data_IF_974990721315
#
_entry.id   IF_974990721315
#
_cell.length_a   1.000
_cell.length_b   1.000
_cell.length_c   1.000
_cell.angle_alpha   90.00
_cell.angle_beta   90.00
_cell.angle_gamma   90.00
#
_symmetry.space_group_name_H-M   'P 1'
#
loop_
_entity.id
_entity.type
_entity.pdbx_description
1 polymer ?
#
# COMPACT_ATOMS: atom_id res chain seq x y z
N UNK A 1 29.47 -51.20 19.95
CA UNK A 1 29.29 -51.85 18.26
C UNK A 1 29.52 -49.79 17.85
N UNK A 2 30.67 -50.42 17.41
CA UNK A 2 30.85 -49.16 16.15
C UNK A 2 30.55 -48.08 15.50
N UNK A 3 31.44 -46.75 16.02
CA UNK A 3 32.02 -45.78 15.36
C UNK A 3 31.65 -45.65 14.13
N UNK A 4 31.95 -44.23 13.55
CA UNK A 4 31.83 -43.96 12.18
C UNK A 4 31.02 -42.77 11.85
N UNK A 5 31.45 -40.93 11.22
CA UNK A 5 32.55 -40.94 10.92
C UNK A 5 32.18 -39.69 11.15
N UNK A 6 33.56 -39.22 11.25
CA UNK A 6 33.19 -37.33 11.11
C UNK A 6 33.86 -36.43 9.80
N UNK A 7 33.40 -36.13 8.70
CA UNK A 7 34.11 -34.79 7.95
C UNK A 7 33.45 -33.81 7.93
N UNK A 8 34.51 -33.31 8.44
CA UNK A 8 34.50 -31.70 8.01
C UNK A 8 35.45 -31.46 6.95
N UNK A 9 35.17 -31.06 6.19
CA UNK A 9 36.11 -30.63 4.67
C UNK A 9 35.06 -29.36 4.24
N UNK A 10 35.50 -28.13 3.52
CA UNK A 10 36.68 -27.59 3.71
C UNK A 10 36.61 -26.75 2.63
N UNK A 11 36.95 -25.46 2.49
CA UNK A 11 36.79 -23.97 2.11
C UNK A 11 37.36 -24.28 0.74
N UNK A 12 35.86 -23.63 -0.32
CA UNK A 12 36.42 -23.31 -1.78
C UNK A 12 35.82 -22.22 -2.04
N UNK A 13 36.52 -21.18 -1.08
CA UNK A 13 36.51 -19.36 -2.32
C UNK A 13 37.38 -19.68 -3.43
N UNK A 14 36.38 -19.27 -4.59
CA UNK A 14 37.33 -18.58 -5.53
C UNK A 14 35.95 -18.65 -6.86
N UNK A 15 36.10 -16.85 -7.17
CA UNK A 15 35.50 -16.94 -8.63
C UNK A 15 34.53 -15.87 -8.41
N UNK A 16 35.05 -14.54 -8.05
CA UNK A 16 34.92 -13.02 -8.58
C UNK A 16 35.49 -12.99 -10.17
N UNK A 17 34.86 -13.21 -11.05
CA UNK A 17 35.29 -12.52 -12.62
C UNK A 17 33.78 -11.42 -12.97
N UNK A 18 34.01 -10.50 -12.96
CA UNK A 18 32.59 -9.10 -13.53
C UNK A 18 33.62 -8.27 -14.13
N UNK A 19 33.54 -8.17 -15.46
CA UNK A 19 33.75 -7.27 -15.94
C UNK A 19 32.85 -6.13 -16.38
N UNK A 20 33.50 -4.75 -15.71
CA UNK A 20 33.09 -3.76 -16.63
C UNK A 20 33.48 -2.77 -17.26
N UNK A 21 33.58 -2.56 -18.69
CA UNK A 21 34.91 -1.82 -19.57
C UNK A 21 34.58 -0.43 -19.56
N UNK A 22 35.78 0.02 -19.73
CA UNK A 22 35.93 1.48 -19.77
C UNK A 22 35.97 2.15 -21.12
N UNK A 23 34.65 3.72 -21.16
CA UNK A 23 35.12 4.50 -22.61
C UNK A 23 34.17 4.96 -23.51
N UNK A 24 33.76 6.01 -23.46
CA UNK A 24 33.10 7.11 -24.41
C UNK A 24 32.28 8.27 -24.16
N UNK A 25 33.15 9.40 -24.08
CA UNK A 25 32.77 10.97 -23.83
C UNK A 25 31.37 11.21 -24.80
N UNK A 26 31.05 12.57 -24.40
CA UNK A 26 30.40 13.64 -25.15
C UNK A 26 28.93 13.16 -25.86
N UNK A 27 27.66 13.85 -25.52
CA UNK A 27 27.93 15.74 -25.24
C UNK A 27 26.40 15.91 -25.04
N UNK A 28 26.44 17.07 -24.28
CA UNK A 28 25.50 18.01 -23.75
C UNK A 28 24.46 18.58 -25.10
N UNK A 29 23.35 18.74 -24.97
CA UNK A 29 22.53 19.48 -25.66
C UNK A 29 21.63 19.98 -25.11
N UNK A 30 21.81 21.02 -24.18
CA UNK A 30 20.86 22.18 -23.63
C UNK A 30 20.15 22.35 -24.97
N UNK A 31 18.95 22.85 -25.29
CA UNK A 31 18.06 24.10 -25.59
C UNK A 31 16.50 23.83 -25.66
N UNK A 32 15.68 24.14 -24.40
CA UNK A 32 15.53 25.30 -24.77
C UNK A 32 14.37 26.00 -25.58
N UNK A 33 13.04 25.29 -25.89
CA UNK A 33 12.07 25.57 -26.70
C UNK A 33 10.71 26.37 -25.53
N UNK A 34 10.73 27.51 -25.69
CA UNK A 34 9.88 28.22 -24.73
C UNK A 34 8.37 28.29 -24.81
N UNK A 35 7.81 28.90 -23.45
CA UNK A 35 6.37 29.54 -23.61
C UNK A 35 5.04 28.56 -23.90
N UNK A 36 4.42 28.97 -23.00
CA UNK A 36 4.29 29.89 -22.05
C UNK A 36 2.19 29.36 -21.82
N UNK A 37 1.86 29.31 -20.59
CA UNK A 37 1.16 29.44 -19.56
C UNK A 37 0.60 28.74 -18.47
N UNK A 38 1.08 29.69 -17.53
CA UNK A 38 0.30 29.24 -16.08
C UNK A 38 -1.03 29.09 -15.73
N UNK A 39 -1.41 27.43 -15.74
CA UNK A 39 -2.81 27.01 -15.73
C UNK A 39 -2.84 26.22 -15.11
N UNK A 40 -3.09 25.74 -13.61
CA UNK A 40 -3.22 24.52 -12.97
C UNK A 40 -2.33 23.30 -12.76
N UNK A 41 -1.32 23.42 -13.05
CA UNK A 41 -0.12 22.13 -12.21
C UNK A 41 -0.40 21.37 -10.99
N UNK A 42 -1.93 21.14 -10.62
CA UNK A 42 -2.31 20.30 -9.52
C UNK A 42 -2.42 18.77 -10.04
N UNK A 43 -3.12 18.64 -11.50
CA UNK A 43 -3.46 17.81 -12.42
C UNK A 43 -1.82 17.07 -12.32
N UNK A 44 -0.98 17.90 -13.23
CA UNK A 44 0.39 17.70 -13.78
C UNK A 44 1.18 16.43 -12.72
N UNK A 45 1.15 16.59 -11.51
CA UNK A 45 1.59 15.63 -10.15
C UNK A 45 0.89 14.24 -10.19
N UNK A 46 -0.21 14.56 -10.82
CA UNK A 46 -0.99 12.89 -10.97
C UNK A 46 -0.62 12.23 -12.20
N UNK A 47 -0.15 12.41 -13.36
CA UNK A 47 -0.25 12.13 -14.44
C UNK A 47 1.17 11.78 -14.88
N UNK A 48 2.39 12.39 -14.44
CA UNK A 48 4.27 11.75 -14.64
C UNK A 48 4.18 11.10 -13.24
N UNK A 49 3.90 9.85 -13.13
CA UNK A 49 4.91 9.34 -12.16
C UNK A 49 6.00 8.39 -13.17
N UNK A 50 6.93 8.42 -13.72
CA UNK A 50 7.72 8.18 -14.15
C UNK A 50 9.15 8.21 -13.55
N UNK A 51 9.15 8.60 -11.87
CA UNK A 51 10.24 8.32 -10.93
C UNK A 51 9.71 7.16 -10.47
N UNK A 52 10.73 6.57 -10.60
CA UNK A 52 10.56 4.96 -9.96
C UNK A 52 10.62 5.02 -8.34
N UNK A 53 10.91 6.53 -7.58
CA UNK A 53 12.10 6.56 -6.79
C UNK A 53 11.12 6.89 -5.68
N UNK A 54 9.85 7.50 -6.14
CA UNK A 54 8.99 8.10 -4.81
C UNK A 54 7.83 8.19 -5.12
N UNK A 55 7.51 6.58 -5.15
CA UNK A 55 5.66 6.51 -5.23
C UNK A 55 5.14 5.96 -3.78
N UNK A 56 4.91 6.77 -3.19
CA UNK A 56 3.90 6.77 -2.13
C UNK A 56 2.65 6.50 -2.80
N UNK A 57 1.98 5.96 -3.17
CA UNK A 57 0.92 5.55 -4.07
C UNK A 57 -0.09 5.04 -2.70
N UNK A 58 -1.18 5.44 -2.38
CA UNK A 58 -2.46 4.52 -1.60
C UNK A 58 -2.86 3.91 -2.81
N UNK A 59 -3.50 2.66 -2.79
CA UNK A 59 -4.55 2.14 -3.37
C UNK A 59 -5.76 2.90 -3.49
N UNK A 60 -6.43 3.41 -4.89
CA UNK A 60 -7.57 3.96 -4.91
C UNK A 60 -8.91 3.05 -4.37
N UNK A 61 -8.89 1.64 -4.21
CA UNK A 61 -9.72 0.83 -4.31
C UNK A 61 -9.78 0.07 -2.85
N UNK A 62 -8.81 0.28 -2.32
CA UNK A 62 -8.33 -0.16 -0.95
C UNK A 62 -9.34 1.13 0.03
N UNK A 63 -9.00 2.55 -0.29
CA UNK A 63 -9.82 3.56 -0.03
C UNK A 63 -11.05 3.69 -0.03
N UNK A 64 -11.60 3.31 -1.03
CA UNK A 64 -12.94 3.62 -1.58
C UNK A 64 -13.86 2.12 -0.93
N UNK A 65 -13.44 1.06 -1.14
CA UNK A 65 -13.32 0.27 -0.10
C UNK A 65 -14.04 0.21 1.13
N UNK A 66 -12.88 0.97 2.09
CA UNK A 66 -12.93 0.88 3.20
C UNK A 66 -13.90 1.93 3.87
N UNK A 67 -14.34 3.57 2.37
CA UNK A 67 -15.00 4.38 3.44
C UNK A 67 -16.61 3.07 3.03
N UNK A 68 -16.82 2.32 1.95
CA UNK A 68 -17.79 1.72 1.75
C UNK A 68 -18.07 1.00 2.51
N UNK A 69 -16.92 0.07 3.12
CA UNK A 69 -17.74 -1.10 4.37
C UNK A 69 -17.98 -0.40 5.42
N UNK A 70 -16.93 0.75 5.83
CA UNK A 70 -17.23 1.14 7.28
C UNK A 70 -17.87 2.23 7.30
N UNK A 71 -19.00 2.44 6.19
CA UNK A 71 -20.02 3.61 6.24
C UNK A 71 -20.68 4.26 7.25
N UNK A 72 -21.03 3.51 8.05
CA UNK A 72 -21.67 3.59 9.12
C UNK A 72 -21.01 4.02 10.83
N UNK A 73 -19.56 4.19 9.70
CA UNK A 73 -18.86 4.81 11.61
C UNK A 73 -18.75 6.55 10.91
N UNK A 74 -19.00 7.23 11.52
CA UNK A 74 -18.46 8.19 11.60
C UNK A 74 -16.99 8.97 10.96
N UNK A 75 -16.28 9.42 10.20
CA UNK A 75 -15.32 10.23 9.85
C UNK A 75 -14.85 11.14 10.95
N UNK A 76 -13.81 10.66 10.78
CA UNK A 76 -13.58 11.88 12.08
C UNK A 76 -11.87 12.50 11.41
N UNK A 77 -11.15 11.92 10.60
CA UNK A 77 -10.14 12.80 10.32
C UNK A 77 -9.46 11.73 8.75
N UNK A 78 -9.07 12.35 7.73
CA UNK A 78 -8.77 11.48 6.88
C UNK A 78 -7.88 12.22 6.24
N UNK A 79 -6.57 11.83 5.71
CA UNK A 79 -4.89 11.73 5.32
C UNK A 79 -5.05 11.03 3.95
N UNK A 80 -4.89 11.31 2.49
CA UNK A 80 -4.47 10.74 1.74
C UNK A 80 -2.99 10.05 1.20
N UNK A 81 -2.49 11.36 1.37
CA UNK A 81 -1.09 10.79 1.25
C UNK A 81 -0.31 9.56 2.18
N UNK A 82 -0.58 9.86 3.51
CA UNK A 82 -0.33 8.92 4.45
C UNK A 82 -1.13 7.49 4.33
N UNK A 83 -2.35 7.80 3.52
CA UNK A 83 -3.19 6.47 3.63
C UNK A 83 -3.64 6.00 4.78
N UNK A 84 -3.92 7.11 6.15
CA UNK A 84 -4.77 7.10 7.13
C UNK A 84 -5.87 7.82 7.23
N UNK A 85 -7.19 6.53 7.98
CA UNK A 85 -8.28 6.80 8.23
C UNK A 85 -8.81 6.51 9.56
N UNK A 86 -9.33 7.81 9.84
CA UNK A 86 -9.55 7.70 11.62
C UNK A 86 -10.88 7.81 11.59
N UNK A 87 -11.96 6.94 12.17
CA UNK A 87 -13.43 7.30 12.33
C UNK A 87 -13.57 7.00 13.82
N UNK A 88 -14.66 7.74 14.44
CA UNK A 88 -15.52 7.88 15.33
C UNK A 88 -15.98 6.82 16.06
N UNK A 89 -16.87 6.69 17.05
CA UNK A 89 -17.94 5.42 17.17
C UNK A 89 -19.25 5.07 16.50
N UNK A 90 -19.43 3.89 15.47
CA UNK A 90 -20.48 3.84 15.32
C UNK A 90 -20.69 2.41 15.05
N UNK A 91 -22.20 2.22 14.88
CA UNK A 91 -22.70 0.36 15.43
C UNK A 91 -22.94 0.01 14.05
N UNK A 92 -22.76 -1.48 13.73
CA UNK A 92 -22.54 -1.94 12.64
C UNK A 92 -24.23 -2.36 12.27
N UNK A 93 -25.20 -1.80 11.17
CA UNK A 93 -26.19 -2.96 10.76
C UNK A 93 -26.21 -4.15 11.34
N UNK A 94 -27.37 -4.54 12.27
CA UNK A 94 -27.16 -5.83 12.55
C UNK A 94 -26.44 -5.80 13.65
N UNK A 95 -25.81 -5.00 14.02
CA UNK A 95 -24.83 -5.32 15.28
C UNK A 95 -25.36 -4.54 16.84
N UNK A 96 -25.42 -4.95 17.47
CA UNK A 96 -24.85 -4.22 18.93
C UNK A 96 -24.69 -3.64 19.78
N UNK A 97 -22.79 -3.44 19.34
CA UNK A 97 -21.69 -2.75 19.35
C UNK A 97 -21.27 -1.84 18.76
N UNK A 98 -21.12 -1.01 19.29
CA UNK A 98 -20.02 0.51 18.49
C UNK A 98 -18.81 0.57 18.79
N UNK A 99 -18.03 0.23 17.33
CA UNK A 99 -16.71 0.38 17.21
C UNK A 99 -15.96 1.23 16.69
N UNK A 100 -14.79 1.97 16.60
CA UNK A 100 -14.23 2.79 16.04
C UNK A 100 -12.93 1.97 15.39
N UNK A 101 -13.15 2.35 14.49
CA UNK A 101 -11.76 1.83 12.86
C UNK A 101 -10.15 3.43 12.70
N UNK A 102 -9.53 2.66 12.98
CA UNK A 102 -8.20 3.32 12.37
C UNK A 102 -8.02 2.66 11.02
N UNK A 103 -7.81 2.96 10.13
CA UNK A 103 -7.33 2.18 8.96
C UNK A 103 -6.33 3.21 8.49
N UNK A 104 -5.27 2.15 7.90
CA UNK A 104 -4.06 2.51 7.32
C UNK A 104 -3.83 1.86 6.08
N UNK A 105 -3.29 2.84 4.84
CA UNK A 105 -2.87 2.11 3.76
C UNK A 105 -1.67 2.22 3.13
N UNK A 106 -1.04 1.48 3.07
CA UNK A 106 0.59 1.03 3.71
C UNK A 106 1.31 1.40 1.75
N UNK A 107 0.65 0.42 0.98
CA UNK A 107 1.48 0.30 -0.59
C UNK A 107 0.33 0.33 -1.25
N UNK A 108 0.42 0.92 -2.34
CA UNK A 108 -0.25 0.28 -3.68
C UNK A 108 -1.04 -1.16 -4.14
N UNK A 109 -0.17 -1.94 -3.53
CA UNK A 109 -0.34 -3.37 -3.87
C UNK A 109 -1.93 -3.76 -3.38
N UNK A 110 -2.86 -4.32 -4.05
CA UNK A 110 -4.45 -4.91 -3.98
C UNK A 110 -4.38 -6.20 -3.17
N UNK A 111 -3.79 -6.29 -2.28
CA UNK A 111 -3.18 -7.70 -0.81
C UNK A 111 -3.64 -6.55 0.87
N UNK A 112 -3.69 -8.25 1.47
CA UNK A 112 -3.82 -8.17 2.90
C UNK A 112 -2.68 -6.71 3.83
N UNK A 113 -0.98 -7.57 3.18
CA UNK A 113 -0.03 -6.55 3.42
C UNK A 113 -0.44 -5.02 3.52
N UNK A 114 -1.34 -5.00 2.61
CA UNK A 114 -1.42 -3.39 1.91
C UNK A 114 -2.05 -2.57 2.98
N UNK A 115 -3.13 -3.35 3.72
CA UNK A 115 -4.39 -2.71 4.70
C UNK A 115 -4.18 -3.00 5.83
N UNK A 116 -3.87 -2.52 7.05
CA UNK A 116 -4.00 -2.55 8.47
C UNK A 116 -5.30 -1.67 9.13
N UNK A 117 -5.98 -2.37 9.62
CA UNK A 117 -7.26 -2.12 10.42
C UNK A 117 -6.89 -2.54 12.25
N UNK A 118 -7.27 -1.21 12.50
CA UNK A 118 -7.34 -1.38 14.30
C UNK A 118 -8.48 -0.64 14.96
N UNK A 119 -9.29 -1.81 15.65
CA UNK A 119 -10.83 -1.55 15.84
C UNK A 119 -10.81 -1.65 17.22
N UNK A 120 -11.78 -0.89 17.99
CA UNK A 120 -12.13 -0.67 19.34
C UNK A 120 -13.36 -0.87 19.67
N UNK A 121 -14.02 -1.10 20.42
CA UNK A 121 -14.85 -1.18 20.98
C UNK A 121 -15.04 -0.18 22.01
N UNK A 122 -16.03 0.49 22.69
CA UNK A 122 -16.20 1.02 23.69
C UNK A 122 -16.25 0.11 24.90
N UNK A 123 -16.44 -0.84 25.00
CA UNK A 123 -15.90 -2.20 26.03
C UNK A 123 -14.66 -2.27 25.92
N UNK A 124 -13.50 -2.33 25.02
CA UNK A 124 -11.81 -2.22 24.97
C UNK A 124 -11.98 -2.75 23.51
N UNK A 125 -10.82 -3.98 23.59
CA UNK A 125 -10.23 -4.74 22.65
C UNK A 125 -11.46 -5.77 21.67
N UNK A 126 -11.25 -5.87 20.62
CA UNK A 126 -11.82 -6.41 19.31
C UNK A 126 -11.00 -7.79 19.27
N UNK A 127 -11.57 -8.68 19.28
CA UNK A 127 -11.14 -10.17 18.86
C UNK A 127 -10.52 -10.04 17.37
N UNK A 128 -9.33 -10.73 17.47
CA UNK A 128 -8.25 -10.52 15.92
C UNK A 128 -9.50 -10.84 15.00
N UNK A 129 -9.99 -12.39 15.10
CA UNK A 129 -11.30 -12.72 14.11
C UNK A 129 -12.11 -11.94 13.43
N UNK A 130 -12.81 -10.91 14.46
CA UNK A 130 -13.43 -9.74 13.64
C UNK A 130 -12.68 -8.81 13.22
N UNK A 131 -11.49 -8.53 13.57
CA UNK A 131 -10.46 -7.47 12.75
C UNK A 131 -10.68 -8.09 11.34
N UNK A 132 -10.02 -9.52 11.10
CA UNK A 132 -9.59 -10.08 10.24
C UNK A 132 -10.80 -10.00 8.93
N UNK A 133 -11.80 -10.21 9.67
CA UNK A 133 -13.36 -10.63 8.82
C UNK A 133 -13.73 -9.02 8.45
N UNK A 134 -13.39 -7.96 8.87
CA UNK A 134 -13.42 -6.43 8.59
C UNK A 134 -12.22 -6.47 7.21
N UNK A 135 -11.41 -6.30 7.30
CA UNK A 135 -10.18 -6.72 6.35
C UNK A 135 -10.44 -7.80 5.28
N UNK A 136 -10.95 -8.39 5.45
CA UNK A 136 -11.19 -9.21 3.88
C UNK A 136 -12.78 -8.89 4.07
N UNK A 137 -13.42 -8.30 4.06
CA UNK A 137 -14.54 -7.34 4.02
C UNK A 137 -13.99 -6.10 2.79
N UNK A 138 -13.13 -5.22 3.37
CA UNK A 138 -12.51 -4.32 2.42
C UNK A 138 -11.95 -4.87 1.32
N UNK A 139 -11.24 -5.93 1.16
CA UNK A 139 -10.15 -6.43 0.13
C UNK A 139 -11.17 -6.96 -0.68
N UNK A 140 -12.65 -7.43 -0.35
CA UNK A 140 -13.28 -7.76 -1.25
C UNK A 140 -13.85 -7.26 -2.19
N UNK A 141 -14.54 -6.10 -1.37
CA UNK A 141 -15.57 -4.79 -1.50
C UNK A 141 -13.99 -3.89 -2.88
N UNK A 142 -12.99 -4.09 -2.39
CA UNK A 142 -11.86 -3.60 -3.58
C UNK A 142 -11.65 -4.36 -4.58
N UNK A 143 -11.64 -5.26 -4.63
CA UNK A 143 -11.53 -6.60 -5.74
C UNK A 143 -12.98 -6.27 -6.77
N UNK A 144 -14.33 -6.34 -6.05
CA UNK A 144 -15.16 -5.88 -6.86
C UNK A 144 -15.31 -4.11 -7.35
N UNK A 145 -14.70 -3.87 -7.04
CA UNK A 145 -14.12 -1.88 -7.22
C UNK A 145 -13.15 -1.98 -8.57
N UNK A 146 -12.41 -2.83 -8.69
CA UNK A 146 -11.45 -2.98 -9.42
C UNK A 146 -12.14 -3.48 -10.58
N UNK A 147 -12.64 -4.80 -10.90
CA UNK A 147 -13.42 -5.37 -11.35
C UNK A 147 -14.32 -4.43 -12.39
N UNK A 148 -15.25 -3.77 -11.41
CA UNK A 148 -16.43 -2.44 -12.21
C UNK A 148 -15.57 -1.60 -12.94
N UNK A 149 -14.53 -0.93 -12.35
CA UNK A 149 -13.83 0.02 -13.21
C UNK A 149 -12.92 -0.59 -14.51
N UNK A 150 -12.87 -1.49 -14.48
CA UNK A 150 -12.10 -2.74 -15.55
C UNK A 150 -13.55 -2.89 -16.84
N UNK A 151 -14.44 -2.56 -16.80
CA UNK A 151 -15.07 -2.82 -17.68
C UNK A 151 -16.01 -1.61 -18.59
N UNK A 152 -15.65 -0.54 -18.10
CA UNK A 152 -15.65 0.78 -18.76
C UNK A 152 -14.97 1.16 -19.45
#
# INVERSE_FOLDING_TARGET
MTIRHILRMGILVCGTLSLVACGGSQSGSGASGANDRSEGKIWDLFTDHADPNVQISVNKYLWNASLDVLNFLPIQSVDPFSGLIVTGYGTPPGGGRAYRATIHITDPALDARSLKVSLESRGGTVSPDTVRAVEDAILTRARQLRIADSRL
#
